data_IF_835834160274
#
_entry.id   IF_835834160274
#
_cell.length_a   1.000
_cell.length_b   1.000
_cell.length_c   1.000
_cell.angle_alpha   90.00
_cell.angle_beta   90.00
_cell.angle_gamma   90.00
#
_symmetry.space_group_name_H-M   'P 1'
#
loop_
_entity.id
_entity.type
_entity.pdbx_description
1 polymer ?
#
# COMPACT_ATOMS: atom_id res chain seq x y z
N UNK A 1 -55.04 -17.23 -21.17
CA UNK A 1 -53.87 -15.80 -22.39
C UNK A 1 -54.03 -14.67 -21.65
N UNK A 2 -52.59 -14.19 -21.35
CA UNK A 2 -51.86 -13.09 -21.58
C UNK A 2 -52.22 -12.05 -20.12
N UNK A 3 -51.38 -10.87 -19.48
CA UNK A 3 -50.35 -10.83 -19.75
C UNK A 3 -50.06 -9.90 -18.43
N UNK A 4 -48.50 -9.89 -18.50
CA UNK A 4 -47.26 -9.09 -17.19
C UNK A 4 -48.00 -7.68 -16.49
N UNK A 5 -47.21 -8.10 -15.29
CA UNK A 5 -46.51 -6.90 -14.94
C UNK A 5 -45.38 -7.37 -14.17
N UNK A 6 -44.22 -6.99 -14.87
CA UNK A 6 -43.00 -7.00 -14.40
C UNK A 6 -42.38 -5.74 -13.81
N UNK A 7 -42.68 -5.16 -12.88
CA UNK A 7 -42.20 -3.41 -12.63
C UNK A 7 -42.05 -3.34 -10.59
N UNK A 8 -41.21 -4.44 -9.53
CA UNK A 8 -40.82 -4.26 -8.62
C UNK A 8 -39.68 -4.17 -8.40
N UNK A 9 -39.01 -4.03 -9.56
CA UNK A 9 -37.33 -3.55 -9.56
C UNK A 9 -37.30 -2.62 -9.93
N UNK A 10 -36.71 -1.83 -9.04
CA UNK A 10 -36.40 -0.77 -8.89
C UNK A 10 -36.33 0.65 -7.53
N UNK A 11 -35.93 0.65 -6.60
CA UNK A 11 -35.42 1.72 -5.71
C UNK A 11 -34.44 1.09 -4.90
N UNK A 12 -32.94 1.56 -5.62
CA UNK A 12 -32.45 2.36 -5.49
C UNK A 12 -31.94 2.39 -3.38
N UNK A 13 -30.47 1.79 -3.35
CA UNK A 13 -29.49 1.54 -2.63
C UNK A 13 -28.12 2.41 -2.83
N UNK A 14 -28.07 3.46 -2.83
CA UNK A 14 -26.18 3.75 -3.03
C UNK A 14 -25.33 3.09 -3.74
N UNK A 15 -24.95 2.84 -5.01
CA UNK A 15 -23.34 2.97 -5.09
C UNK A 15 -22.77 3.85 -4.52
N UNK A 16 -21.98 3.48 -3.21
CA UNK A 16 -20.75 4.41 -2.46
C UNK A 16 -19.63 3.83 -3.79
N UNK A 17 -19.73 4.58 -4.67
CA UNK A 17 -18.08 4.55 -5.33
C UNK A 17 -17.41 5.59 -4.86
N UNK A 18 -16.90 5.22 -3.92
CA UNK A 18 -15.37 5.87 -3.47
C UNK A 18 -14.23 5.87 -4.60
N UNK A 19 -14.62 6.65 -5.55
CA UNK A 19 -13.89 6.98 -6.65
C UNK A 19 -12.46 7.95 -5.70
N UNK A 20 -12.00 6.91 -5.57
CA UNK A 20 -10.10 7.50 -5.18
C UNK A 20 -9.18 7.98 -5.92
N UNK A 21 -9.67 9.64 -6.15
CA UNK A 21 -9.46 10.12 -6.69
C UNK A 21 -7.91 10.24 -6.84
N UNK A 22 -6.91 8.87 -7.62
CA UNK A 22 -5.66 8.64 -7.58
C UNK A 22 -5.07 9.86 -9.04
N UNK A 23 -5.11 11.44 -7.85
CA UNK A 23 -4.08 11.89 -9.20
C UNK A 23 -3.29 11.77 -10.03
N UNK A 24 -3.17 10.67 -10.61
CA UNK A 24 -2.04 10.66 -11.73
C UNK A 24 -1.81 11.75 -12.55
N UNK A 25 -0.75 12.37 -11.20
CA UNK A 25 0.23 13.64 -11.99
C UNK A 25 0.65 13.10 -12.95
N UNK A 26 0.36 13.36 -14.47
CA UNK A 26 1.90 13.04 -15.23
C UNK A 26 3.24 14.06 -14.60
N UNK A 27 3.87 13.35 -15.02
CA UNK A 27 5.23 14.16 -14.80
C UNK A 27 5.16 15.24 -16.22
N UNK A 28 4.62 16.07 -16.42
CA UNK A 28 5.18 17.72 -16.71
C UNK A 28 6.21 18.32 -16.27
N UNK A 29 7.55 18.45 -17.05
CA UNK A 29 8.73 18.77 -16.50
C UNK A 29 8.35 20.05 -15.81
N UNK A 30 7.45 20.47 -15.14
CA UNK A 30 7.47 21.97 -14.29
C UNK A 30 7.25 21.85 -12.80
N UNK A 31 7.81 20.46 -12.37
CA UNK A 31 8.01 20.43 -10.82
C UNK A 31 9.20 19.84 -10.32
N UNK A 32 10.05 21.00 -11.07
CA UNK A 32 11.86 21.12 -10.21
C UNK A 32 11.64 21.69 -8.93
N UNK A 33 10.94 20.84 -8.44
CA UNK A 33 11.12 21.42 -6.96
C UNK A 33 11.29 20.16 -6.17
N UNK A 34 12.13 20.63 -4.92
CA UNK A 34 12.20 19.89 -3.82
C UNK A 34 11.18 18.65 -3.47
N UNK A 35 11.37 16.86 -4.00
CA UNK A 35 10.59 16.37 -3.90
C UNK A 35 9.97 16.02 -2.09
N UNK A 36 9.20 16.97 -2.24
CA UNK A 36 8.75 16.60 -0.70
C UNK A 36 7.55 15.59 -0.27
N UNK A 37 8.73 14.72 0.61
CA UNK A 37 7.78 14.10 1.52
C UNK A 37 6.79 14.17 2.00
N UNK A 38 5.45 13.50 2.14
CA UNK A 38 4.39 13.69 2.77
C UNK A 38 4.16 12.39 3.55
N UNK A 39 3.97 13.24 5.03
CA UNK A 39 3.59 11.95 6.01
C UNK A 39 2.01 10.79 5.47
N UNK A 40 2.44 10.19 5.83
CA UNK A 40 0.85 9.02 5.70
C UNK A 40 0.02 9.07 6.54
N UNK A 41 -0.88 9.89 6.78
CA UNK A 41 -2.06 9.80 7.36
C UNK A 41 -2.10 8.30 8.53
N UNK A 42 -2.20 7.99 9.31
CA UNK A 42 -2.71 6.98 10.07
C UNK A 42 -1.77 6.21 10.02
N UNK A 43 -0.18 6.49 9.77
CA UNK A 43 1.39 5.77 9.80
C UNK A 43 0.99 4.09 11.13
N UNK A 44 0.67 4.58 12.17
CA UNK A 44 0.77 3.54 13.15
C UNK A 44 -0.37 2.71 12.93
N UNK A 45 -1.67 3.26 12.90
CA UNK A 45 -3.24 2.17 12.06
C UNK A 45 -2.68 0.89 11.41
N UNK A 46 -1.55 1.66 10.19
CA UNK A 46 -1.17 0.69 9.00
C UNK A 46 -0.38 -0.61 9.59
N UNK A 47 0.82 0.11 10.39
CA UNK A 47 1.99 -0.75 11.34
C UNK A 47 0.86 -1.78 11.58
N UNK A 48 -0.14 -1.58 12.65
CA UNK A 48 -0.57 -2.50 13.25
C UNK A 48 -1.43 -3.46 12.70
N UNK A 49 -1.96 -2.91 11.93
CA UNK A 49 -2.57 -3.93 10.62
C UNK A 49 -1.79 -4.99 10.09
N UNK A 50 -0.44 -4.11 9.59
CA UNK A 50 0.69 -5.35 9.12
C UNK A 50 0.76 -6.37 10.15
N UNK A 51 1.19 -6.05 11.13
CA UNK A 51 1.62 -6.71 12.37
C UNK A 51 0.12 -7.85 12.81
N UNK A 52 -0.45 -7.45 13.04
CA UNK A 52 -1.86 -8.19 13.03
C UNK A 52 -2.31 -9.68 11.42
N UNK A 53 -1.80 -8.54 10.70
CA UNK A 53 -1.52 -9.93 9.35
C UNK A 53 -0.62 -10.85 9.54
N UNK A 54 0.54 -10.57 9.74
CA UNK A 54 1.67 -11.42 10.15
C UNK A 54 1.52 -12.33 11.18
N UNK A 55 0.99 -11.49 12.28
CA UNK A 55 0.49 -12.70 13.19
C UNK A 55 -0.51 -14.08 12.78
N UNK A 56 -1.72 -13.85 12.05
CA UNK A 56 -2.43 -14.16 11.27
C UNK A 56 -1.88 -15.64 10.83
N UNK A 57 -0.56 -15.08 9.86
CA UNK A 57 -0.01 -15.86 9.00
C UNK A 57 0.92 -17.14 9.58
N UNK A 58 1.48 -16.44 10.55
CA UNK A 58 2.30 -17.10 11.68
C UNK A 58 1.73 -18.57 12.22
N UNK A 59 0.45 -18.21 12.68
CA UNK A 59 -0.65 -19.03 13.36
C UNK A 59 -1.31 -20.32 12.31
N UNK A 60 -1.21 -19.65 11.40
CA UNK A 60 -1.75 -20.35 10.13
C UNK A 60 -0.43 -21.90 10.02
N UNK A 61 0.42 -21.51 10.33
CA UNK A 61 1.55 -21.91 10.42
C UNK A 61 1.15 -23.56 11.54
N UNK A 62 0.83 -22.92 12.31
CA UNK A 62 0.58 -24.10 13.51
C UNK A 62 -0.24 -25.43 13.22
N UNK A 63 -1.30 -24.79 12.23
CA UNK A 63 -2.53 -25.59 11.99
C UNK A 63 -1.94 -26.64 11.22
N UNK A 64 -0.60 -26.51 10.42
CA UNK A 64 0.07 -27.47 9.06
C UNK A 64 0.42 -28.21 9.47
N UNK A 65 0.42 -29.81 9.35
CA UNK A 65 0.88 -30.91 9.62
C UNK A 65 2.45 -30.80 9.13
N UNK A 66 3.45 -30.09 9.84
CA UNK A 66 5.00 -29.53 9.15
C UNK A 66 5.74 -30.11 10.53
N UNK A 67 6.64 -30.07 10.38
CA UNK A 67 7.96 -30.26 10.54
C UNK A 67 8.92 -29.25 11.66
N UNK A 68 8.72 -29.10 13.11
CA UNK A 68 9.60 -27.73 13.68
C UNK A 68 10.31 -26.67 12.72
N UNK A 69 11.11 -28.12 12.40
CA UNK A 69 12.05 -27.40 11.03
C UNK A 69 12.06 -26.43 9.85
N UNK A 70 11.07 -26.95 9.76
CA UNK A 70 10.30 -26.12 8.28
C UNK A 70 9.78 -25.58 8.91
N UNK A 71 8.82 -25.66 10.10
CA UNK A 71 8.17 -24.45 10.61
C UNK A 71 8.73 -22.76 10.97
N UNK A 72 10.09 -23.24 11.57
CA UNK A 72 11.04 -22.19 12.12
C UNK A 72 11.55 -22.02 10.57
N UNK A 73 11.51 -22.47 9.35
CA UNK A 73 12.13 -21.73 8.24
C UNK A 73 11.37 -20.84 7.60
N UNK A 74 9.71 -21.22 7.79
CA UNK A 74 8.64 -20.42 6.75
C UNK A 74 8.25 -19.05 7.98
N UNK A 75 8.27 -18.83 9.22
CA UNK A 75 8.48 -18.11 10.27
C UNK A 75 9.74 -16.76 9.53
N UNK A 76 10.80 -17.50 9.28
CA UNK A 76 11.68 -16.36 9.50
C UNK A 76 11.73 -16.08 7.89
N UNK A 77 10.89 -16.53 7.10
CA UNK A 77 10.87 -16.02 5.78
C UNK A 77 9.94 -14.86 5.87
N UNK A 78 8.67 -15.54 6.32
CA UNK A 78 7.70 -14.27 6.91
C UNK A 78 8.06 -13.11 7.09
N UNK A 79 8.93 -13.06 8.30
CA UNK A 79 9.70 -11.96 8.70
C UNK A 79 10.40 -11.10 7.93
N UNK A 80 10.92 -12.03 6.87
CA UNK A 80 11.85 -11.09 5.41
C UNK A 80 11.16 -10.23 5.07
N UNK A 81 10.26 -11.13 4.48
CA UNK A 81 9.17 -10.39 3.63
C UNK A 81 8.94 -9.14 4.07
N UNK A 82 8.16 -9.65 5.42
CA UNK A 82 7.94 -7.97 6.06
C UNK A 82 8.82 -6.75 5.80
N UNK A 83 9.87 -6.93 6.01
CA UNK A 83 10.83 -5.85 6.01
C UNK A 83 11.64 -5.89 4.91
N UNK A 84 11.00 -6.20 3.37
CA UNK A 84 11.23 -6.38 2.17
C UNK A 84 10.34 -4.76 1.72
N UNK A 85 10.88 -3.40 2.43
CA UNK A 85 10.22 -2.63 1.17
C UNK A 85 11.04 -2.41 -0.02
N UNK A 86 9.75 -1.91 -1.10
CA UNK A 86 9.73 -1.70 -2.28
C UNK A 86 10.29 -0.19 -2.37
N UNK A 87 11.54 -0.01 -2.03
CA UNK A 87 12.23 1.55 -1.88
C UNK A 87 11.88 2.01 -3.39
N UNK A 88 10.95 2.86 -4.32
CA UNK A 88 11.11 3.33 -5.63
C UNK A 88 12.05 3.92 -5.80
N UNK A 89 12.65 3.68 -6.88
CA UNK A 89 14.11 4.25 -7.04
C UNK A 89 14.48 5.70 -7.20
N UNK A 90 13.20 6.43 -7.18
CA UNK A 90 13.27 7.59 -7.07
C UNK A 90 13.79 8.76 -5.82
N UNK A 91 14.21 7.25 -4.73
CA UNK A 91 14.65 7.78 -3.25
C UNK A 91 16.01 7.35 -3.49
N UNK A 92 16.83 7.36 -4.71
CA UNK A 92 18.08 7.14 -4.86
C UNK A 92 18.40 7.85 -5.87
N UNK A 93 18.02 9.05 -5.82
CA UNK A 93 18.86 9.87 -6.81
C UNK A 93 20.00 11.09 -6.00
N UNK A 94 21.30 10.86 -6.91
CA UNK A 94 22.14 11.81 -6.16
C UNK A 94 21.91 13.09 -6.32
N UNK A 95 21.71 14.08 -5.04
CA UNK A 95 21.94 15.12 -4.82
C UNK A 95 22.60 16.16 -5.62
N UNK A 96 22.98 16.35 -7.00
CA UNK A 96 24.09 17.49 -6.81
C UNK A 96 23.48 18.70 -6.50
N UNK A 97 24.73 19.25 -5.19
CA UNK A 97 24.32 20.90 -4.91
C UNK A 97 24.88 21.82 -5.63
N UNK A 98 24.07 22.87 -5.92
CA UNK A 98 25.15 24.03 -6.80
C UNK A 98 25.29 24.84 -5.42
N UNK A 99 26.82 25.06 -5.73
CA UNK A 99 27.97 26.32 -4.60
C UNK A 99 27.06 27.27 -5.20
N UNK A 100 26.82 28.16 -4.20
CA UNK A 100 26.25 29.66 -4.66
C UNK A 100 27.88 30.09 -3.89
N UNK A 101 28.36 30.62 -5.11
CA UNK A 101 29.56 32.11 -4.89
C UNK A 101 29.35 33.11 -4.58
N UNK A 102 29.50 33.65 -3.43
CA UNK A 102 29.22 34.59 -2.15
C UNK A 102 30.10 35.77 -3.13
N UNK A 103 30.10 36.71 -3.14
CA UNK A 103 30.35 37.86 -3.92
C UNK A 103 30.64 38.88 -2.45
N UNK A 104 31.32 39.01 -1.87
CA UNK A 104 31.84 40.01 -0.87
C UNK A 104 31.91 41.38 -0.91
#
# INVERSE_FOLDING_TARGET
>A
MRLTICCSLFFTGLSYSQMNDSTKTNPNEENEGPVMFQFEPNYETAVMLQRAALKQKIRSLDTLNITDRKRQRLIKALYKESRALDFKKSVLVNTEFEEEEFED
#
